data_IF_691079928031
#
_entry.id   IF_691079928031
#
_cell.length_a   1.000
_cell.length_b   1.000
_cell.length_c   1.000
_cell.angle_alpha   90.00
_cell.angle_beta   90.00
_cell.angle_gamma   90.00
#
_symmetry.space_group_name_H-M   'P 1'
#
loop_
_entity.id
_entity.type
_entity.pdbx_description
1 polymer ?
#
# COMPACT_ATOMS: atom_id res chain seq x y z
N UNK A 1 -1.34 27.13 -7.77
CA UNK A 1 0.01 27.19 -8.48
C UNK A 1 0.99 27.36 -6.80
N UNK A 2 0.97 26.10 -6.64
CA UNK A 2 1.74 25.77 -5.15
C UNK A 2 3.11 25.53 -5.79
N UNK A 3 4.48 26.29 -6.00
CA UNK A 3 5.40 25.60 -5.80
C UNK A 3 5.87 25.93 -4.39
N UNK A 4 6.20 24.69 -3.76
CA UNK A 4 7.09 24.89 -2.45
C UNK A 4 8.41 24.72 -2.82
N UNK A 5 9.46 25.96 -3.03
CA UNK A 5 10.95 26.17 -3.20
C UNK A 5 11.33 25.85 -2.12
N UNK A 6 12.12 24.59 -1.45
CA UNK A 6 12.81 24.50 -0.17
C UNK A 6 14.09 25.37 -0.39
N UNK A 7 14.43 26.32 0.21
CA UNK A 7 15.67 26.86 -0.15
C UNK A 7 16.29 26.38 1.45
N UNK A 8 17.55 25.64 1.39
CA UNK A 8 18.45 25.41 2.11
C UNK A 8 19.56 26.47 2.31
N UNK A 9 19.68 27.28 2.76
CA UNK A 9 21.16 28.11 2.61
C UNK A 9 22.33 27.35 3.52
N UNK A 10 23.04 26.71 3.49
CA UNK A 10 23.73 26.11 3.53
C UNK A 10 25.26 27.13 3.64
N UNK A 11 25.71 27.48 4.98
CA UNK A 11 26.92 28.19 5.18
C UNK A 11 27.93 27.17 5.96
N UNK A 12 28.93 27.47 5.70
CA UNK A 12 29.91 26.65 5.37
C UNK A 12 30.11 25.94 7.29
N UNK A 13 30.10 24.46 6.99
CA UNK A 13 30.78 23.81 8.21
C UNK A 13 31.73 24.48 9.89
N UNK A 14 30.90 24.50 10.38
CA UNK A 14 31.50 24.43 11.76
C UNK A 14 31.00 23.49 12.88
N UNK A 15 32.24 22.52 12.92
CA UNK A 15 32.31 20.92 13.22
C UNK A 15 31.90 21.44 14.95
N UNK A 16 30.55 20.73 15.13
CA UNK A 16 29.80 20.78 16.10
C UNK A 16 28.46 20.84 16.69
N UNK A 17 27.74 21.62 16.09
CA UNK A 17 26.63 21.62 16.04
C UNK A 17 25.53 20.56 15.48
N UNK A 18 24.50 19.51 16.36
CA UNK A 18 23.67 19.46 15.88
C UNK A 18 22.40 20.05 15.70
N UNK A 19 21.81 20.07 14.96
CA UNK A 19 20.67 20.63 14.42
C UNK A 19 19.03 20.02 14.43
N UNK A 20 18.71 20.47 15.67
CA UNK A 20 17.19 19.58 15.63
C UNK A 20 16.37 20.03 14.75
N UNK A 21 16.04 19.76 14.02
CA UNK A 21 15.03 19.50 12.78
C UNK A 21 13.66 19.51 13.74
N UNK A 22 12.89 20.62 14.10
CA UNK A 22 11.74 20.40 14.60
C UNK A 22 10.86 19.93 13.36
N UNK A 23 10.03 19.19 13.29
CA UNK A 23 9.08 18.58 12.23
C UNK A 23 7.79 18.59 12.59
N UNK A 24 7.17 20.20 12.67
CA UNK A 24 5.82 20.92 13.00
C UNK A 24 5.03 20.09 12.34
N UNK A 25 4.48 18.96 12.93
CA UNK A 25 3.06 18.23 12.86
C UNK A 25 1.67 19.27 12.61
N UNK A 26 1.65 18.79 11.98
CA UNK A 26 0.16 20.00 11.94
C UNK A 26 -0.79 19.24 13.09
N UNK A 27 -1.14 19.92 14.02
CA UNK A 27 -1.76 19.60 15.64
C UNK A 27 -3.33 19.48 14.96
N UNK A 28 -3.84 19.81 13.96
CA UNK A 28 -5.43 19.54 13.15
C UNK A 28 -5.61 18.35 12.49
N UNK A 29 -4.34 17.67 12.04
CA UNK A 29 -4.67 16.39 11.25
C UNK A 29 -5.56 15.38 12.64
N UNK A 30 -6.88 15.28 12.79
CA UNK A 30 -7.52 14.50 13.46
C UNK A 30 -6.92 12.97 13.34
N UNK A 31 -6.71 12.08 14.34
CA UNK A 31 -6.51 11.00 14.56
C UNK A 31 -6.85 10.13 13.59
N UNK A 32 -6.42 9.17 13.08
CA UNK A 32 -6.52 8.12 11.83
C UNK A 32 -7.86 7.28 12.73
N UNK A 33 -9.39 7.20 12.49
CA UNK A 33 -10.15 5.76 13.35
C UNK A 33 -10.17 4.67 12.51
N UNK A 34 -9.09 3.75 12.88
CA UNK A 34 -9.69 2.50 12.24
C UNK A 34 -10.49 1.59 12.71
N UNK A 35 -11.36 2.13 13.56
CA UNK A 35 -12.64 1.59 14.07
C UNK A 35 -14.01 2.01 13.07
N UNK A 36 -13.81 2.96 12.05
CA UNK A 36 -14.52 3.42 11.03
C UNK A 36 -14.52 2.85 9.75
N UNK A 37 -13.16 2.04 9.43
CA UNK A 37 -12.61 1.46 8.41
C UNK A 37 -13.85 -0.38 8.49
N UNK A 38 -14.86 -0.23 7.46
CA UNK A 38 -15.01 -1.47 7.38
C UNK A 38 -14.72 -2.07 6.17
N UNK A 39 -13.61 -3.22 5.13
CA UNK A 39 -13.64 -3.70 4.17
C UNK A 39 -15.07 -4.37 3.91
N UNK A 40 -15.48 -4.49 2.23
CA UNK A 40 -16.43 -5.71 1.67
C UNK A 40 -16.03 -5.38 0.20
N UNK A 41 -17.03 -6.59 -0.28
CA UNK A 41 -16.88 -6.32 -1.52
C UNK A 41 -18.07 -6.31 -2.03
N UNK A 42 -18.23 -5.13 -3.43
CA UNK A 42 -19.13 -5.02 -3.87
C UNK A 42 -19.44 -5.98 -5.34
N UNK A 43 -18.68 -6.95 -5.59
CA UNK A 43 -19.33 -7.73 -6.70
C UNK A 43 -18.35 -9.15 -6.63
N UNK A 44 -18.26 -9.85 -7.36
CA UNK A 44 -18.05 -11.29 -7.44
C UNK A 44 -16.74 -11.45 -7.48
N UNK A 45 -15.85 -12.48 -6.77
CA UNK A 45 -14.65 -13.00 -7.01
C UNK A 45 -14.50 -13.70 -8.35
N UNK A 46 -13.23 -13.65 -8.79
CA UNK A 46 -12.88 -14.83 -9.77
C UNK A 46 -12.87 -16.13 -9.46
N UNK A 47 -12.90 -16.79 -10.25
CA UNK A 47 -13.35 -18.30 -9.63
C UNK A 47 -11.51 -18.78 -9.08
N UNK A 48 -12.04 -19.53 -7.94
CA UNK A 48 -10.57 -20.39 -7.22
C UNK A 48 -10.70 -19.28 -6.24
N UNK A 49 -10.83 -17.99 -5.99
CA UNK A 49 -10.78 -17.11 -5.48
C UNK A 49 -11.31 -16.74 -4.15
N UNK A 50 -11.09 -16.68 -3.12
CA UNK A 50 -11.80 -15.82 -1.67
C UNK A 50 -10.95 -14.66 -1.40
N UNK A 51 -11.51 -14.19 -0.52
CA UNK A 51 -10.98 -13.00 0.30
C UNK A 51 -11.98 -13.21 1.75
N UNK A 52 -11.30 -13.16 3.01
CA UNK A 52 -11.67 -13.79 4.31
C UNK A 52 -11.12 -12.11 5.02
N UNK A 53 -12.64 -11.52 5.11
CA UNK A 53 -12.25 -10.46 6.38
C UNK A 53 -11.93 -10.71 7.79
N UNK A 54 -10.34 -10.84 8.70
CA UNK A 54 -10.58 -10.98 9.51
C UNK A 54 -10.99 -10.38 10.74
N UNK A 55 -10.57 -8.99 10.39
CA UNK A 55 -11.22 -7.89 11.04
C UNK A 55 -11.70 -6.67 9.87
N UNK A 56 -12.58 -5.74 10.55
CA UNK A 56 -13.13 -4.89 9.87
C UNK A 56 -12.12 -3.77 8.51
N UNK A 57 -11.04 -4.15 9.10
CA UNK A 57 -9.81 -3.04 8.39
C UNK A 57 -8.69 -4.26 7.88
N UNK A 58 -8.82 -5.62 7.79
CA UNK A 58 -8.12 -6.37 7.67
C UNK A 58 -8.57 -7.72 7.11
N UNK A 59 -7.93 -7.96 5.82
CA UNK A 59 -8.20 -9.65 4.75
C UNK A 59 -7.31 -10.11 4.45
N UNK A 60 -7.84 -11.23 4.59
CA UNK A 60 -6.79 -12.31 3.78
C UNK A 60 -6.94 -13.42 2.71
N UNK A 61 -5.94 -13.01 1.34
CA UNK A 61 -6.50 -13.40 0.36
C UNK A 61 -5.89 -14.73 -0.07
N UNK A 62 -7.34 -15.88 -0.78
CA UNK A 62 -7.04 -17.19 -0.64
C UNK A 62 -6.84 -17.34 -2.50
N UNK A 63 -6.15 -18.59 -3.01
CA UNK A 63 -6.41 -18.61 -4.26
C UNK A 63 -6.59 -20.58 -4.49
N UNK A 64 -7.64 -21.14 -4.39
CA UNK A 64 -7.42 -22.64 -4.47
C UNK A 64 -7.24 -23.26 -3.21
N UNK A 65 -7.84 -21.99 -1.81
CA UNK A 65 -7.33 -22.63 -0.37
C UNK A 65 -6.71 -22.54 0.10
N UNK A 66 -5.38 -21.85 -0.51
CA UNK A 66 -4.03 -21.53 0.08
C UNK A 66 -3.68 -19.94 0.23
N UNK A 67 -3.74 -19.44 1.28
CA UNK A 67 -3.48 -18.33 1.76
C UNK A 67 -2.31 -17.34 0.76
N UNK A 68 -2.87 -16.67 -0.26
CA UNK A 68 -1.53 -15.81 -0.97
C UNK A 68 -1.20 -14.69 -0.67
N UNK A 69 -1.83 -13.54 -0.08
CA UNK A 69 -2.19 -12.44 0.31
C UNK A 69 -2.60 -12.06 1.57
N UNK A 70 -2.69 -10.87 1.64
CA UNK A 70 -3.34 -9.86 2.56
C UNK A 70 -4.03 -8.32 1.86
N UNK A 71 -4.91 -7.84 2.82
CA UNK A 71 -5.92 -6.47 2.78
C UNK A 71 -5.19 -5.84 4.30
N UNK A 72 -4.93 -4.99 4.28
CA UNK A 72 -4.15 -4.22 5.31
C UNK A 72 -3.88 -2.36 5.16
N UNK A 73 -4.21 -1.79 6.56
CA UNK A 73 -3.70 -0.52 6.50
C UNK A 73 -2.22 0.11 7.37
N UNK A 74 -1.24 0.84 6.26
CA UNK A 74 0.07 0.42 6.40
C UNK A 74 0.26 1.71 6.96
N UNK A 75 1.59 2.43 7.37
CA UNK A 75 2.27 3.63 7.42
C UNK A 75 2.84 3.92 6.01
N UNK A 76 2.31 5.27 5.88
CA UNK A 76 2.51 5.36 4.34
C UNK A 76 3.09 7.22 4.08
N UNK A 77 4.59 7.15 3.80
CA UNK A 77 4.50 8.60 3.76
C UNK A 77 4.97 9.22 2.36
N UNK A 78 4.56 8.67 1.01
CA UNK A 78 4.94 8.95 -0.11
C UNK A 78 5.94 8.46 -0.58
N UNK A 79 5.55 7.83 -2.31
CA UNK A 79 6.59 7.00 -2.53
C UNK A 79 8.12 7.62 -2.88
N UNK A 80 8.54 8.46 -2.55
CA UNK A 80 9.57 8.81 -2.67
C UNK A 80 10.38 8.47 -1.23
N UNK A 81 9.54 8.13 0.23
CA UNK A 81 10.42 8.00 0.91
C UNK A 81 10.41 6.17 1.31
N UNK A 82 9.68 5.51 0.12
CA UNK A 82 10.02 3.89 -0.46
C UNK A 82 9.18 3.23 1.06
N UNK A 83 8.55 3.89 1.31
CA UNK A 83 7.39 3.64 2.55
C UNK A 83 5.99 2.97 2.35
N UNK A 84 5.73 1.70 3.40
CA UNK A 84 4.59 0.75 2.71
C UNK A 84 5.43 -0.71 1.49
N UNK A 85 6.59 -0.31 1.21
CA UNK A 85 6.92 -1.34 0.17
C UNK A 85 7.39 -2.66 1.42
N UNK A 86 6.81 -3.79 0.20
CA UNK A 86 7.51 -4.46 0.93
C UNK A 86 9.10 -4.50 1.19
N UNK A 87 9.47 -5.12 2.27
CA UNK A 87 11.32 -5.17 2.49
C UNK A 87 12.21 -6.50 1.80
N UNK A 88 13.13 -5.64 1.14
CA UNK A 88 13.49 -6.97 0.31
C UNK A 88 13.06 -7.14 -1.37
N UNK A 89 12.22 -5.70 -1.35
CA UNK A 89 11.67 -5.99 -3.01
C UNK A 89 12.45 -5.19 -4.40
N UNK A 90 12.46 -5.58 -5.41
CA UNK A 90 12.78 -4.49 -6.86
C UNK A 90 11.81 -4.48 -7.77
N UNK A 91 11.67 -3.32 -7.93
CA UNK A 91 10.27 -3.07 -8.67
C UNK A 91 10.66 -3.43 -10.32
N UNK A 92 10.17 -3.90 -10.70
CA UNK A 92 9.74 -4.36 -12.37
C UNK A 92 8.85 -3.55 -13.38
N UNK A 93 7.54 -2.97 -12.42
CA UNK A 93 6.62 -2.40 -13.24
C UNK A 93 6.13 -1.56 -12.25
N UNK A 94 5.00 -0.38 -12.85
CA UNK A 94 4.39 0.30 -11.50
C UNK A 94 3.20 1.21 -12.83
N UNK A 95 2.21 0.69 -12.26
CA UNK A 95 1.20 1.52 -12.94
C UNK A 95 0.07 2.37 -12.08
N UNK A 96 -0.35 3.51 -12.60
CA UNK A 96 -1.23 4.21 -11.62
C UNK A 96 -2.80 3.01 -12.20
N UNK A 97 -3.59 3.03 -11.08
CA UNK A 97 -4.63 2.44 -10.70
C UNK A 97 -5.82 3.45 -9.87
N UNK A 98 -7.35 3.12 -10.77
CA UNK A 98 -8.38 3.53 -9.88
C UNK A 98 -9.43 2.07 -9.61
N UNK A 99 -9.33 2.19 -8.42
CA UNK A 99 -9.82 0.85 -6.83
C UNK A 99 -11.12 2.05 -6.47
N UNK A 100 -11.60 0.43 -6.17
CA UNK A 100 -13.04 1.12 -5.14
C UNK A 100 -12.61 1.59 -3.80
N UNK A 101 -11.37 1.28 -3.21
CA UNK A 101 -10.69 2.19 -2.53
C UNK A 101 -10.17 3.83 -2.46
N UNK A 102 -9.78 4.07 -4.14
CA UNK A 102 -9.45 4.94 -4.26
C UNK A 102 -8.53 5.11 -5.37
N UNK A 103 -7.69 6.10 -5.87
CA UNK A 103 -6.54 6.26 -6.69
C UNK A 103 -5.53 5.80 -6.17
N UNK A 104 -4.66 4.95 -6.49
CA UNK A 104 -3.20 4.71 -6.16
C UNK A 104 -2.56 4.15 -7.34
N UNK A 105 -1.53 2.94 -6.73
CA UNK A 105 -0.38 2.44 -7.64
C UNK A 105 -0.46 0.88 -7.47
N UNK A 106 -0.45 -0.14 -8.98
CA UNK A 106 0.11 -0.91 -9.00
C UNK A 106 1.44 -1.30 -9.04
N UNK A 107 2.27 -1.97 -8.57
CA UNK A 107 3.32 -2.53 -8.44
C UNK A 107 3.79 -3.97 -8.85
N UNK A 108 4.36 -4.65 -9.45
CA UNK A 108 4.78 -5.58 -10.07
C UNK A 108 6.19 -5.94 -9.41
N UNK A 109 6.66 -6.34 -8.68
CA UNK A 109 7.54 -6.42 -7.61
C UNK A 109 8.13 -8.26 -7.77
N UNK A 110 9.45 -7.90 -7.62
CA UNK A 110 10.47 -9.42 -7.72
C UNK A 110 10.74 -8.98 -5.98
N UNK A 111 10.37 -9.89 -5.29
CA UNK A 111 10.79 -10.66 -4.07
C UNK A 111 12.09 -11.36 -4.00
N UNK A 112 13.18 -11.00 -3.07
CA UNK A 112 14.08 -11.66 -2.92
C UNK A 112 13.98 -12.51 -1.27
N UNK A 113 13.91 -13.73 -1.07
CA UNK A 113 13.61 -14.43 0.38
C UNK A 113 14.91 -14.77 0.85
N UNK A 114 15.28 -14.31 2.46
CA UNK A 114 16.72 -14.43 2.67
C UNK A 114 16.73 -15.97 3.06
N UNK A 115 16.45 -17.23 2.83
CA UNK A 115 16.21 -18.40 2.63
C UNK A 115 15.97 -19.41 1.57
N UNK A 116 15.57 -18.74 0.17
CA UNK A 116 15.12 -19.38 -1.12
C UNK A 116 15.62 -18.95 -2.07
N UNK A 117 15.95 -19.17 -2.79
CA UNK A 117 16.81 -18.95 -4.05
C UNK A 117 15.83 -18.68 -4.75
N UNK A 118 14.58 -18.64 -5.03
CA UNK A 118 13.81 -18.44 -5.83
C UNK A 118 13.26 -16.89 -5.65
N UNK A 119 13.20 -16.12 -6.60
CA UNK A 119 12.61 -14.82 -6.61
C UNK A 119 11.66 -15.11 -6.78
N UNK A 120 10.45 -14.33 -6.29
CA UNK A 120 8.71 -14.68 -6.09
C UNK A 120 8.11 -13.11 -6.92
N UNK A 121 7.31 -13.52 -7.73
CA UNK A 121 6.84 -11.83 -8.48
C UNK A 121 5.51 -11.94 -7.33
N UNK A 122 5.34 -10.89 -6.88
CA UNK A 122 4.40 -10.34 -5.48
C UNK A 122 3.70 -9.01 -6.63
N UNK A 123 1.53 -9.09 -6.78
CA UNK A 123 1.70 -8.10 -7.48
C UNK A 123 1.35 -7.25 -5.59
N UNK A 124 1.65 -5.98 -5.97
CA UNK A 124 1.61 -4.94 -4.68
C UNK A 124 0.39 -3.60 -5.07
N UNK A 125 -0.77 -3.56 -4.47
CA UNK A 125 -1.08 -2.41 -4.27
C UNK A 125 -1.04 -1.90 -3.39
N UNK A 126 -0.89 0.27 -3.34
CA UNK A 126 -1.06 0.90 -2.34
C UNK A 126 -1.56 1.86 -2.74
N UNK A 127 -2.97 2.33 -1.83
CA UNK A 127 -3.82 3.54 -1.86
C UNK A 127 -3.82 4.32 -1.41
N UNK A 128 -2.94 5.31 -1.38
CA UNK A 128 -3.03 6.58 -0.30
C UNK A 128 -4.62 7.33 0.24
N UNK A 129 -4.59 7.07 1.83
CA UNK A 129 -5.88 7.33 2.58
C UNK A 129 -5.25 9.17 2.56
N UNK A 130 -6.55 9.84 1.90
CA UNK A 130 -6.25 11.55 1.91
C UNK A 130 -6.25 12.06 2.80
N UNK A 131 -5.72 13.01 3.00
CA UNK A 131 -5.54 13.55 4.64
C UNK A 131 -4.66 12.94 5.62
N UNK A 132 -4.30 11.65 5.59
CA UNK A 132 -3.23 10.71 6.37
C UNK A 132 -2.14 10.01 5.98
N UNK A 133 -0.95 10.05 6.80
CA UNK A 133 0.20 9.34 6.52
C UNK A 133 -0.29 7.50 6.49
N UNK A 134 -1.37 7.01 5.78
CA UNK A 134 -1.64 6.08 5.81
C UNK A 134 -1.69 5.84 4.45
N UNK A 135 -1.87 4.54 3.80
CA UNK A 135 -2.48 3.53 2.84
C UNK A 135 -3.43 2.13 3.28
N UNK A 136 -3.98 2.18 2.14
CA UNK A 136 -4.53 0.94 2.00
C UNK A 136 -3.30 0.11 1.46
N UNK A 137 -3.03 -1.08 2.01
CA UNK A 137 -2.06 -2.25 0.87
C UNK A 137 -3.08 -3.55 0.47
N UNK A 138 -3.01 -3.74 -0.71
CA UNK A 138 -2.78 -5.00 -1.00
C UNK A 138 -2.26 -5.52 -2.16
N UNK A 139 -1.82 -7.14 -1.31
CA UNK A 139 -0.81 -8.05 -2.30
C UNK A 139 -1.07 -9.20 -2.11
N UNK A 140 -0.46 -10.01 -3.54
CA UNK A 140 -0.90 -11.22 -3.77
C UNK A 140 0.45 -11.89 -4.21
N UNK A 141 1.09 -12.84 -3.61
CA UNK A 141 2.14 -13.95 -4.28
C UNK A 141 1.44 -14.14 -5.75
N UNK A 142 2.00 -14.22 -6.50
CA UNK A 142 2.08 -14.93 -8.21
C UNK A 142 2.74 -15.95 -8.57
N UNK A 143 1.97 -17.59 -8.74
CA UNK A 143 2.65 -18.00 -9.55
C UNK A 143 1.67 -18.54 -10.94
N UNK A 144 1.14 -17.69 -11.10
CA UNK A 144 0.18 -17.45 -13.08
C UNK A 144 0.66 -16.33 -13.46
N UNK A 145 1.48 -15.33 -13.83
CA UNK A 145 1.65 -14.37 -14.18
C UNK A 145 0.21 -13.21 -14.44
N UNK A 146 -0.13 -13.98 -15.64
CA UNK A 146 -1.34 -13.18 -16.23
C UNK A 146 -2.56 -13.22 -15.78
N UNK A 147 -2.92 -14.76 -15.39
CA UNK A 147 -4.72 -14.60 -14.30
C UNK A 147 -4.26 -14.09 -13.15
N UNK A 148 -3.32 -14.20 -12.61
CA UNK A 148 -3.28 -13.47 -10.83
C UNK A 148 -3.72 -12.16 -10.97
N UNK A 149 -3.05 -11.21 -12.05
CA UNK A 149 -3.07 -9.61 -12.65
C UNK A 149 -4.50 -9.91 -12.48
N UNK A 150 -5.12 -10.09 -13.59
CA UNK A 150 -6.59 -10.07 -14.32
C UNK A 150 -7.10 -10.46 -12.54
N UNK A 151 -6.80 -11.23 -11.87
CA UNK A 151 -7.61 -11.26 -10.00
C UNK A 151 -6.89 -10.30 -9.95
N UNK A 152 -6.02 -9.88 -9.34
CA UNK A 152 -5.50 -8.55 -8.87
C UNK A 152 -6.29 -7.29 -9.11
N UNK A 153 -6.43 -6.97 -10.36
CA UNK A 153 -7.17 -5.70 -10.76
C UNK A 153 -8.29 -5.89 -10.84
N UNK A 154 -9.03 -7.22 -10.54
CA UNK A 154 -10.64 -7.57 -10.01
C UNK A 154 -11.09 -7.17 -8.82
N UNK A 155 -9.83 -7.35 -8.13
CA UNK A 155 -9.98 -7.15 -6.59
C UNK A 155 -9.84 -5.66 -5.82
N UNK A 156 -9.20 -4.93 -6.71
CA UNK A 156 -8.63 -3.75 -6.21
C UNK A 156 -10.22 -3.25 -7.20
N UNK A 157 -10.86 -3.46 -7.78
CA UNK A 157 -12.28 -2.67 -8.65
C UNK A 157 -13.58 -2.99 -7.66
N UNK A 158 -13.45 -3.89 -6.51
CA UNK A 158 -15.10 -4.20 -5.89
C UNK A 158 -14.59 -4.05 -4.71
N UNK A 159 -13.25 -4.71 -4.36
CA UNK A 159 -12.83 -4.00 -2.66
C UNK A 159 -13.40 -2.21 -2.17
N UNK A 160 -14.09 -1.79 -1.86
CA UNK A 160 -14.66 -0.60 -0.90
C UNK A 160 -14.19 -0.78 0.52
N UNK A 161 -14.38 0.70 0.90
CA UNK A 161 -14.72 0.52 2.37
C UNK A 161 -16.01 1.38 2.53
N UNK A 162 -16.91 0.69 4.10
CA UNK A 162 -17.95 1.68 4.41
C UNK A 162 -16.97 2.56 5.27
N UNK A 163 -17.15 4.01 5.01
CA UNK A 163 -16.86 5.19 6.15
C UNK A 163 -18.37 5.25 6.97
N UNK A 164 -17.96 4.67 8.31
CA UNK A 164 -19.35 5.02 8.74
C UNK A 164 -19.81 6.78 8.56
N UNK A 165 -20.75 6.87 8.37
CA UNK A 165 -21.47 8.43 8.10
C UNK A 165 -21.97 8.71 9.86
#
# INVERSE_FOLDING_TARGET
>A
MWKDELTITLDYINKNEVYVAKVDRDPNTAAFNYDRVEFKLTGELPEGWKISFTMKNQGQIFKRGKQVGSIEILGYYGDASGSGRPNHSSIVSVEGIKSGLGNGKLYILERDMPKDPRTLTEYYAIIPIKGHELAYNVWIDCDDLDNDLLAMKRFLQILEVNNGN
#
